data_IF_184584416540
#
_entry.id   IF_184584416540
#
_cell.length_a   1.000
_cell.length_b   1.000
_cell.length_c   1.000
_cell.angle_alpha   90.00
_cell.angle_beta   90.00
_cell.angle_gamma   90.00
#
_symmetry.space_group_name_H-M   'P 1'
#
loop_
_entity.id
_entity.type
_entity.pdbx_description
1 polymer ?
#
# COMPACT_ATOMS: atom_id res chain seq x y z
N UNK A 1 -32.06 -2.00 -10.43
CA UNK A 1 -31.31 -1.90 -9.91
C UNK A 1 -29.76 -2.76 -9.77
N UNK A 2 -30.16 -4.00 -8.56
CA UNK A 2 -29.26 -4.82 -8.49
C UNK A 2 -28.70 -5.42 -9.51
N UNK A 3 -29.73 -5.87 -10.41
CA UNK A 3 -29.51 -6.77 -11.59
C UNK A 3 -28.51 -5.91 -12.97
N UNK A 4 -28.94 -4.82 -12.76
CA UNK A 4 -28.45 -3.82 -14.19
C UNK A 4 -27.21 -3.57 -13.40
N UNK A 5 -26.43 -3.07 -12.35
CA UNK A 5 -25.35 -3.34 -11.57
C UNK A 5 -24.36 -4.56 -11.85
N UNK A 6 -25.51 -5.75 -11.83
CA UNK A 6 -24.61 -6.53 -11.85
C UNK A 6 -24.22 -7.18 -13.78
N UNK A 7 -25.33 -6.87 -14.70
CA UNK A 7 -24.65 -6.88 -15.46
C UNK A 7 -23.99 -5.47 -15.99
N UNK A 8 -24.26 -4.65 -15.42
CA UNK A 8 -23.20 -3.45 -16.11
C UNK A 8 -21.54 -3.76 -15.78
N UNK A 9 -21.22 -4.31 -14.74
CA UNK A 9 -19.82 -4.59 -14.01
C UNK A 9 -19.50 -6.47 -14.52
N UNK A 10 -20.25 -6.96 -15.23
CA UNK A 10 -19.99 -8.16 -16.11
C UNK A 10 -19.65 -9.35 -14.77
N UNK A 11 -20.58 -8.97 -13.34
CA UNK A 11 -20.59 -9.74 -12.26
C UNK A 11 -21.25 -10.83 -12.52
N UNK A 12 -21.19 -11.93 -12.25
CA UNK A 12 -21.72 -13.29 -12.26
C UNK A 12 -22.07 -13.57 -10.93
N UNK A 13 -23.50 -13.50 -10.84
CA UNK A 13 -24.05 -13.89 -9.46
C UNK A 13 -24.55 -15.67 -9.10
N UNK A 14 -24.57 -16.10 -10.17
CA UNK A 14 -25.07 -17.55 -10.31
C UNK A 14 -24.87 -17.92 -9.13
N UNK A 15 -25.70 -18.62 -8.23
CA UNK A 15 -25.43 -19.25 -6.52
C UNK A 15 -25.08 -17.97 -5.41
N UNK A 16 -24.18 -16.93 -5.88
CA UNK A 16 -23.91 -16.45 -4.52
C UNK A 16 -24.95 -15.36 -4.07
N UNK A 17 -24.88 -15.31 -2.60
CA UNK A 17 -25.41 -14.15 -1.90
C UNK A 17 -24.27 -12.75 -2.31
N UNK A 18 -24.99 -11.99 -3.32
CA UNK A 18 -24.04 -10.74 -3.21
C UNK A 18 -24.65 -9.35 -2.42
N UNK A 19 -23.75 -8.72 -1.87
CA UNK A 19 -23.85 -7.20 -1.28
C UNK A 19 -23.37 -6.68 -1.80
N UNK A 20 -24.21 -5.53 -1.68
CA UNK A 20 -23.44 -3.92 -2.69
C UNK A 20 -23.70 -3.08 -1.82
N UNK A 21 -22.87 -1.70 -1.77
CA UNK A 21 -22.73 -0.93 -1.26
C UNK A 21 -21.69 0.13 -1.88
N UNK A 22 -21.59 1.53 -1.23
CA UNK A 22 -20.66 2.34 -1.54
C UNK A 22 -19.47 2.87 -0.77
N UNK A 23 -18.26 3.03 -0.68
CA UNK A 23 -17.49 3.69 0.29
C UNK A 23 -17.93 5.48 0.60
N UNK A 24 -17.92 5.72 1.60
CA UNK A 24 -17.89 6.94 2.09
C UNK A 24 -16.26 7.89 2.31
N UNK A 25 -15.77 8.59 0.92
CA UNK A 25 -14.67 9.13 1.34
C UNK A 25 -14.61 10.24 2.55
N UNK A 26 -13.98 10.00 3.74
CA UNK A 26 -13.54 11.01 4.94
C UNK A 26 -13.51 10.04 6.07
N UNK A 27 -13.55 8.82 6.15
CA UNK A 27 -13.06 8.27 7.24
C UNK A 27 -11.74 7.51 7.58
N UNK A 28 -10.61 7.41 7.27
CA UNK A 28 -9.30 6.86 7.28
C UNK A 28 -9.16 6.06 6.02
N UNK A 29 -8.06 5.49 5.81
CA UNK A 29 -7.34 4.81 4.61
C UNK A 29 -8.48 4.27 4.28
N UNK A 30 -9.58 3.30 4.88
CA UNK A 30 -10.67 2.27 4.27
C UNK A 30 -12.24 2.75 4.08
N UNK A 31 -12.45 4.46 5.04
CA UNK A 31 -13.81 5.19 4.18
C UNK A 31 -15.04 3.89 5.11
N UNK A 32 -15.75 4.56 5.34
CA UNK A 32 -17.24 4.05 5.58
C UNK A 32 -17.84 3.48 4.45
N UNK A 33 -18.07 2.10 4.54
CA UNK A 33 -18.72 0.88 3.93
C UNK A 33 -20.71 1.30 4.04
N UNK A 34 -20.80 1.81 2.97
CA UNK A 34 -22.48 1.32 3.16
C UNK A 34 -23.75 0.79 2.05
N UNK A 35 -24.59 -0.02 2.79
CA UNK A 35 -25.06 -0.71 1.60
C UNK A 35 -26.05 -0.44 0.79
N UNK A 36 -26.60 -0.60 0.14
CA UNK A 36 -27.14 -0.18 -0.97
C UNK A 36 -28.46 -1.05 -1.22
N UNK A 37 -29.40 -1.11 -0.67
CA UNK A 37 -30.22 -2.46 -0.17
C UNK A 37 -31.38 -2.10 -1.44
N UNK A 38 -31.74 -0.79 -0.97
CA UNK A 38 -33.31 0.14 -2.37
C UNK A 38 -32.38 1.21 -2.50
N UNK A 39 -33.71 1.24 -3.51
CA UNK A 39 -33.95 2.58 -4.44
C UNK A 39 -33.47 3.71 -3.87
N UNK A 40 -34.18 4.01 -2.86
CA UNK A 40 -34.09 5.26 -1.86
C UNK A 40 -32.92 5.62 -0.93
N UNK A 41 -31.87 4.35 -0.75
CA UNK A 41 -30.60 4.14 0.00
C UNK A 41 -29.46 4.73 -1.90
N UNK A 42 -30.00 4.39 -3.08
CA UNK A 42 -29.58 4.94 -4.00
C UNK A 42 -29.83 6.64 -3.96
N UNK A 43 -30.83 6.90 -4.22
CA UNK A 43 -31.15 8.81 -3.98
C UNK A 43 -30.19 9.13 -3.00
N UNK A 44 -30.21 8.65 -1.68
CA UNK A 44 -29.43 9.47 -0.78
C UNK A 44 -28.24 9.46 -0.80
N UNK A 45 -27.48 8.06 -1.55
CA UNK A 45 -26.42 8.46 -2.25
C UNK A 45 -26.14 9.63 -2.97
N UNK A 46 -26.81 9.65 -3.91
CA UNK A 46 -26.23 10.27 -5.28
C UNK A 46 -26.85 11.81 -3.65
N UNK A 47 -27.98 12.63 -3.71
CA UNK A 47 -28.02 13.60 -2.92
C UNK A 47 -26.97 13.32 -2.19
N UNK A 48 -26.09 13.00 -1.21
CA UNK A 48 -25.32 13.27 -0.57
C UNK A 48 -23.39 13.48 -1.50
N UNK A 49 -23.71 12.52 -2.30
CA UNK A 49 -22.54 13.08 -3.27
C UNK A 49 -22.79 13.83 -4.88
N UNK A 50 -23.87 14.68 -4.93
CA UNK A 50 -23.74 15.57 -5.61
C UNK A 50 -22.32 16.29 -6.10
N UNK A 51 -22.07 16.77 -5.39
CA UNK A 51 -20.31 17.55 -5.02
C UNK A 51 -19.39 16.83 -5.84
N UNK A 52 -19.54 15.57 -5.11
CA UNK A 52 -18.26 14.49 -5.44
C UNK A 52 -17.92 14.45 -6.95
N UNK A 53 -16.92 14.19 -7.54
CA UNK A 53 -16.76 14.18 -9.16
C UNK A 53 -16.40 12.62 -9.09
N UNK A 54 -16.58 12.00 -8.02
CA UNK A 54 -16.19 9.91 -8.16
C UNK A 54 -16.88 9.48 -7.04
N UNK A 55 -17.53 8.33 -6.72
CA UNK A 55 -18.07 7.29 -5.98
C UNK A 55 -17.68 6.07 -6.18
N UNK A 56 -17.29 5.52 -4.79
CA UNK A 56 -16.28 4.39 -5.17
C UNK A 56 -17.55 3.16 -4.71
N UNK A 57 -17.80 2.27 -5.41
CA UNK A 57 -18.65 0.82 -4.80
C UNK A 57 -17.62 -0.25 -4.20
N UNK A 58 -18.45 -1.31 -3.07
CA UNK A 58 -17.77 -2.51 -2.87
C UNK A 58 -18.78 -3.33 -3.12
N UNK A 59 -18.90 -4.41 -3.53
CA UNK A 59 -19.26 -5.67 -3.75
C UNK A 59 -18.84 -7.17 -2.86
N UNK A 60 -19.30 -7.45 -2.08
CA UNK A 60 -19.09 -8.77 -1.60
C UNK A 60 -19.96 -9.84 -2.09
N UNK A 61 -19.55 -11.26 -2.50
CA UNK A 61 -20.13 -12.12 -3.01
C UNK A 61 -19.99 -13.04 -1.80
N UNK A 62 -20.69 -13.70 -0.99
CA UNK A 62 -20.88 -14.81 -0.04
C UNK A 62 -21.13 -16.24 -0.81
N UNK A 63 -20.43 -16.95 -0.78
CA UNK A 63 -20.90 -18.10 -1.37
C UNK A 63 -21.47 -18.71 -0.26
N UNK A 64 -22.85 -19.11 -1.00
CA UNK A 64 -23.61 -20.37 -0.29
C UNK A 64 -23.07 -21.42 0.46
N UNK A 65 -22.67 -21.24 1.68
CA UNK A 65 -21.98 -22.45 2.35
C UNK A 65 -23.14 -23.78 1.86
N UNK A 66 -23.11 -24.86 1.36
CA UNK A 66 -24.14 -26.12 1.27
C UNK A 66 -23.98 -25.98 2.12
N UNK A 67 -25.20 -26.05 3.13
CA UNK A 67 -25.51 -26.56 4.64
C UNK A 67 -25.44 -28.37 3.62
N UNK A 68 -24.38 -29.21 4.14
CA UNK A 68 -25.33 -30.19 4.25
C UNK A 68 -25.68 -30.37 5.47
N UNK A 69 -26.73 -31.05 5.05
CA UNK A 69 -27.33 -31.64 6.64
C UNK A 69 -27.17 -32.96 6.55
N UNK A 70 -26.06 -32.83 7.94
CA UNK A 70 -25.76 -34.47 8.51
C UNK A 70 -25.61 -33.57 9.84
N UNK A 71 -26.99 -34.33 10.58
CA UNK A 71 -26.96 -34.26 11.74
C UNK A 71 -25.86 -35.51 12.46
N UNK A 72 -24.94 -34.88 13.14
CA UNK A 72 -24.14 -35.25 14.11
C UNK A 72 -23.66 -34.15 15.05
N UNK A 73 -23.37 -34.35 16.22
CA UNK A 73 -22.56 -33.63 17.33
C UNK A 73 -21.18 -33.87 17.78
N UNK A 74 -20.73 -33.11 16.64
CA UNK A 74 -19.27 -33.07 16.98
C UNK A 74 -18.85 -31.62 16.16
N UNK A 75 -18.21 -30.55 17.24
CA UNK A 75 -17.69 -29.60 16.51
C UNK A 75 -16.63 -29.89 15.82
N UNK A 76 -16.56 -29.20 14.54
CA UNK A 76 -15.65 -29.22 13.43
C UNK A 76 -14.63 -28.22 13.77
N UNK A 77 -13.53 -28.49 14.76
CA UNK A 77 -12.60 -27.27 15.04
C UNK A 77 -11.98 -27.18 13.83
N UNK A 78 -11.93 -25.82 12.56
CA UNK A 78 -12.06 -25.31 11.74
C UNK A 78 -10.14 -25.88 11.34
N UNK A 79 -10.27 -26.37 10.29
CA UNK A 79 -8.58 -26.99 9.67
C UNK A 79 -7.99 -25.17 9.60
N UNK A 80 -8.58 -24.39 9.63
CA UNK A 80 -7.51 -23.08 9.05
C UNK A 80 -6.86 -23.12 10.62
N UNK A 81 -7.84 -22.81 11.95
CA UNK A 81 -6.81 -22.92 13.04
C UNK A 81 -6.28 -24.11 13.60
N UNK A 82 -6.16 -25.12 12.68
CA UNK A 82 -4.57 -26.07 13.31
C UNK A 82 -3.40 -25.51 12.36
N UNK A 83 -4.11 -24.89 10.87
CA UNK A 83 -2.98 -24.52 10.36
C UNK A 83 -2.35 -23.58 10.54
N UNK A 84 -2.66 -22.61 11.49
CA UNK A 84 -2.41 -21.26 12.14
C UNK A 84 -1.69 -22.09 13.53
N UNK A 85 -1.64 -22.82 14.14
CA UNK A 85 -1.07 -23.36 15.21
C UNK A 85 0.13 -23.51 15.09
N UNK A 86 -0.10 -24.91 13.84
CA UNK A 86 1.47 -25.46 13.49
C UNK A 86 2.12 -24.51 13.04
N UNK A 87 1.68 -23.43 11.90
CA UNK A 87 2.56 -22.30 11.29
C UNK A 87 3.31 -21.21 12.86
N UNK A 88 2.77 -20.82 14.06
CA UNK A 88 3.46 -20.24 14.86
C UNK A 88 4.36 -21.18 15.60
N UNK A 89 4.35 -22.76 15.54
CA UNK A 89 5.17 -23.56 16.08
C UNK A 89 6.29 -23.35 15.13
N UNK A 90 6.31 -23.48 14.21
CA UNK A 90 7.02 -23.57 13.72
C UNK A 90 8.23 -22.24 13.59
N UNK A 91 7.40 -21.53 13.62
CA UNK A 91 7.91 -19.46 13.40
C UNK A 91 8.76 -19.95 15.19
N UNK A 92 7.90 -20.36 15.96
CA UNK A 92 8.77 -20.04 17.47
C UNK A 92 10.30 -20.74 17.53
N UNK A 93 10.49 -22.54 16.80
CA UNK A 93 11.37 -23.04 16.46
C UNK A 93 12.70 -21.82 15.73
N UNK A 94 12.55 -21.56 14.40
CA UNK A 94 13.41 -20.43 14.26
C UNK A 94 13.52 -19.45 14.63
N UNK A 95 12.57 -18.35 15.98
CA UNK A 95 13.02 -17.87 16.63
C UNK A 95 14.09 -17.97 17.51
N UNK A 96 13.70 -18.85 18.08
CA UNK A 96 14.72 -19.51 19.23
C UNK A 96 16.42 -19.79 18.78
N UNK A 97 16.62 -20.37 17.35
CA UNK A 97 17.65 -20.64 16.61
C UNK A 97 18.15 -19.01 16.10
N UNK A 98 17.49 -18.17 15.54
CA UNK A 98 18.07 -16.59 15.48
C UNK A 98 18.61 -15.93 16.52
N UNK A 99 17.83 -16.11 17.59
CA UNK A 99 18.01 -15.48 18.71
C UNK A 99 19.45 -15.80 19.69
N UNK A 100 19.88 -17.53 19.06
CA UNK A 100 20.99 -18.00 19.99
C UNK A 100 22.22 -17.73 19.45
N UNK A 101 21.97 -17.11 18.36
CA UNK A 101 22.85 -16.58 16.86
C UNK A 101 23.48 -14.98 16.95
N UNK A 102 21.56 -14.10 16.75
CA UNK A 102 21.97 -13.22 16.36
C UNK A 102 21.58 -12.60 17.78
N UNK A 103 21.08 -12.89 18.54
CA UNK A 103 20.32 -12.34 19.93
C UNK A 103 21.04 -10.94 20.00
N UNK A 104 22.06 -10.49 19.98
CA UNK A 104 23.02 -9.64 20.81
C UNK A 104 23.00 -8.44 19.33
N UNK A 105 22.51 -8.66 18.80
CA UNK A 105 22.86 -7.77 17.26
C UNK A 105 21.67 -7.32 16.77
N UNK A 106 20.19 -8.10 16.70
CA UNK A 106 19.04 -7.25 16.49
C UNK A 106 18.07 -7.37 17.28
N UNK A 107 17.26 -6.87 17.24
CA UNK A 107 16.07 -6.99 18.40
C UNK A 107 14.96 -7.85 18.11
N UNK A 108 14.36 -8.41 19.48
CA UNK A 108 12.83 -9.37 19.07
C UNK A 108 12.05 -9.15 18.16
N UNK A 109 11.85 -8.16 17.99
CA UNK A 109 11.09 -7.64 16.38
C UNK A 109 11.70 -7.99 15.47
N UNK A 110 13.12 -7.67 15.12
CA UNK A 110 13.94 -8.25 13.49
C UNK A 110 13.68 -9.56 13.49
N UNK A 111 14.53 -10.20 14.77
CA UNK A 111 14.35 -11.76 14.70
C UNK A 111 13.21 -12.35 14.95
N UNK A 112 11.86 -11.72 15.03
CA UNK A 112 10.23 -12.31 14.89
C UNK A 112 10.45 -12.07 13.23
N UNK A 113 10.55 -11.43 12.18
CA UNK A 113 10.72 -10.56 10.87
C UNK A 113 11.09 -11.71 10.41
N UNK A 114 12.06 -12.25 10.80
CA UNK A 114 13.32 -12.45 9.92
C UNK A 114 12.75 -14.37 9.84
N UNK A 115 12.39 -14.63 10.99
CA UNK A 115 11.81 -16.01 11.12
C UNK A 115 10.76 -16.05 9.98
N UNK A 116 9.38 -15.34 10.15
CA UNK A 116 8.57 -14.99 9.44
C UNK A 116 9.39 -15.27 7.90
N UNK A 117 9.75 -14.58 7.79
CA UNK A 117 10.85 -14.53 6.60
C UNK A 117 11.06 -16.31 5.70
N UNK A 118 11.90 -16.26 6.34
CA UNK A 118 12.31 -17.74 6.40
C UNK A 118 11.17 -19.32 6.23
N UNK A 119 9.98 -18.80 6.97
CA UNK A 119 8.96 -19.82 6.87
C UNK A 119 8.20 -19.91 5.86
N UNK A 120 8.01 -18.28 5.03
CA UNK A 120 7.72 -18.02 4.17
C UNK A 120 8.32 -18.11 2.67
N UNK A 121 10.03 -18.74 2.81
CA UNK A 121 10.88 -19.29 1.92
C UNK A 121 10.82 -17.96 1.29
N UNK A 122 10.49 -16.61 1.91
CA UNK A 122 11.10 -15.44 1.24
C UNK A 122 12.72 -15.14 1.28
N UNK A 123 13.60 -15.81 2.51
CA UNK A 123 14.97 -15.53 2.78
C UNK A 123 15.08 -17.45 2.84
N UNK A 124 16.46 -17.42 2.77
CA UNK A 124 16.86 -19.11 3.33
C UNK A 124 17.99 -18.95 4.64
N UNK A 125 18.40 -18.13 4.51
CA UNK A 125 19.61 -17.87 5.47
C UNK A 125 19.24 -17.68 7.00
N UNK A 126 19.72 -18.25 7.97
CA UNK A 126 19.71 -17.84 9.32
C UNK A 126 20.97 -17.15 10.09
N UNK A 127 22.08 -16.92 9.14
CA UNK A 127 23.25 -16.82 9.65
C UNK A 127 23.63 -15.21 9.09
N UNK A 128 22.66 -14.98 7.53
CA UNK A 128 22.71 -13.81 6.97
C UNK A 128 21.52 -13.26 7.04
N UNK A 129 21.32 -11.72 7.49
CA UNK A 129 20.09 -11.07 7.53
C UNK A 129 19.72 -10.78 6.47
N UNK A 130 18.71 -10.73 6.56
CA UNK A 130 17.55 -10.19 5.20
C UNK A 130 18.27 -9.04 4.18
N UNK A 131 18.14 -8.73 2.95
CA UNK A 131 18.40 -7.54 2.89
C UNK A 131 17.56 -6.50 2.37
N UNK A 132 16.84 -6.12 3.76
CA UNK A 132 15.76 -5.07 4.12
C UNK A 132 16.31 -4.11 4.85
N UNK A 133 15.91 -2.88 4.76
CA UNK A 133 15.91 -1.28 5.41
C UNK A 133 15.93 -1.44 7.06
N UNK A 134 15.17 -2.95 7.27
CA UNK A 134 15.19 -2.65 8.86
C UNK A 134 15.88 -3.30 9.35
N UNK A 135 16.65 -4.31 8.59
CA UNK A 135 18.16 -5.12 9.12
C UNK A 135 19.73 -4.96 9.23
N UNK A 136 19.55 -3.63 8.25
CA UNK A 136 20.67 -2.65 7.59
C UNK A 136 20.54 -1.65 7.23
N UNK A 137 21.55 -0.73 7.40
CA UNK A 137 21.74 0.31 6.76
C UNK A 137 22.03 0.19 5.71
N UNK A 138 21.44 -0.13 4.08
CA UNK A 138 21.71 0.25 2.93
C UNK A 138 22.56 0.83 2.56
N UNK A 139 23.71 0.62 2.34
CA UNK A 139 24.34 1.68 1.47
C UNK A 139 23.54 2.01 0.47
N UNK A 140 23.11 3.32 0.58
CA UNK A 140 22.53 4.20 -0.55
C UNK A 140 23.64 3.69 -1.85
N UNK A 141 22.74 2.87 -2.71
CA UNK A 141 23.39 2.78 -3.81
C UNK A 141 22.26 3.70 -4.38
N UNK A 142 22.95 5.04 -5.37
CA UNK A 142 21.45 5.85 -5.54
C UNK A 142 21.22 5.07 -6.47
N UNK A 143 19.50 4.64 -6.08
CA UNK A 143 18.86 4.17 -7.48
C UNK A 143 18.87 5.31 -8.19
N UNK A 144 18.99 5.19 -9.21
CA UNK A 144 19.42 6.03 -10.35
C UNK A 144 17.94 6.22 -10.72
N UNK A 145 18.16 8.22 -10.31
CA UNK A 145 16.84 8.58 -10.66
C UNK A 145 15.70 8.13 -12.20
N UNK A 146 14.81 7.88 -12.05
CA UNK A 146 13.99 7.59 -13.08
C UNK A 146 13.67 8.19 -14.00
N UNK A 147 13.79 8.12 -15.81
CA UNK A 147 14.11 9.38 -17.06
C UNK A 147 12.72 10.09 -16.34
N UNK A 148 11.53 9.67 -16.06
CA UNK A 148 10.67 10.62 -15.73
C UNK A 148 10.77 11.55 -14.59
N UNK A 149 11.57 11.02 -13.98
CA UNK A 149 11.92 11.94 -12.68
C UNK A 149 13.12 12.76 -12.75
N UNK A 150 13.78 12.66 -13.52
CA UNK A 150 14.78 13.26 -14.24
C UNK A 150 14.59 14.67 -15.05
N UNK A 151 13.65 14.13 -16.06
CA UNK A 151 12.92 15.06 -16.48
C UNK A 151 12.38 16.17 -15.58
N UNK A 152 11.61 16.00 -14.49
CA UNK A 152 11.00 16.94 -13.79
C UNK A 152 11.97 17.88 -12.86
N UNK A 153 12.88 17.14 -12.51
CA UNK A 153 13.87 17.87 -11.60
C UNK A 153 14.51 18.90 -12.85
N UNK A 154 15.20 18.53 -13.87
CA UNK A 154 15.56 19.39 -15.05
C UNK A 154 14.77 20.68 -15.29
N UNK A 155 13.33 20.37 -15.36
CA UNK A 155 12.14 21.45 -15.58
C UNK A 155 12.14 22.11 -14.83
N UNK A 156 12.23 21.80 -13.65
CA UNK A 156 12.06 22.33 -12.41
C UNK A 156 13.37 23.60 -12.16
N UNK A 157 14.42 22.84 -12.23
CA UNK A 157 15.57 23.57 -12.55
C UNK A 157 15.57 24.98 -13.12
N UNK A 158 14.72 24.96 -14.61
CA UNK A 158 14.67 25.76 -15.74
C UNK A 158 13.88 26.77 -14.97
N UNK A 159 12.74 26.36 -14.07
CA UNK A 159 11.82 27.16 -13.92
C UNK A 159 12.28 28.40 -12.10
N UNK A 160 13.37 27.79 -11.43
CA UNK A 160 14.01 28.27 -10.59
C UNK A 160 14.91 29.62 -11.44
N UNK A 161 15.66 28.93 -12.69
CA UNK A 161 16.28 30.29 -13.07
C UNK A 161 15.62 31.39 -13.76
N UNK A 162 14.39 30.85 -14.83
CA UNK A 162 13.19 31.83 -14.58
C UNK A 162 12.65 33.00 -13.73
N UNK A 163 12.24 32.27 -12.25
CA UNK A 163 12.23 32.79 -11.45
C UNK A 163 13.00 34.10 -10.44
N UNK A 164 14.42 33.40 -10.35
CA UNK A 164 15.52 34.48 -10.57
C UNK A 164 16.06 35.54 -11.67
N UNK A 165 15.65 35.45 -12.24
CA UNK A 165 15.72 36.02 -13.85
C UNK A 165 14.64 37.74 -13.55
N UNK A 166 13.39 36.98 -13.28
CA UNK A 166 12.82 38.00 -12.92
C UNK A 166 12.74 38.34 -11.15
N UNK A 167 13.67 37.80 -10.22
CA UNK A 167 14.08 38.80 -9.10
C UNK A 167 15.17 39.65 -9.65
N UNK A 168 16.20 39.47 -10.37
CA UNK A 168 16.85 40.15 -10.59
C UNK A 168 16.58 41.34 -11.62
N UNK A 169 15.37 41.31 -12.47
CA UNK A 169 14.86 42.83 -13.37
C UNK A 169 13.95 43.43 -12.57
N UNK A 170 13.20 42.93 -11.37
CA UNK A 170 12.85 43.53 -10.47
C UNK A 170 13.64 44.21 -9.14
N UNK A 171 15.17 44.13 -9.51
CA UNK A 171 16.05 44.63 -8.43
C UNK A 171 16.02 44.27 -7.01
N UNK A 172 15.08 42.99 -7.04
CA UNK A 172 15.48 41.89 -5.69
C UNK A 172 16.89 41.51 -4.75
N UNK A 173 17.27 40.79 -6.30
CA UNK A 173 18.94 40.69 -5.93
C UNK A 173 19.82 41.23 -7.18
N UNK A 174 21.24 41.13 -6.28
CA UNK A 174 22.75 41.95 -7.02
C UNK A 174 22.60 40.90 -8.38
N UNK A 175 23.21 41.39 -8.91
CA UNK A 175 24.32 40.62 -10.38
C UNK A 175 24.75 39.77 -9.89
N UNK A 176 25.81 40.27 -8.88
CA UNK A 176 26.42 38.67 -8.36
C UNK A 176 25.63 37.39 -7.74
N UNK A 177 24.71 37.97 -6.95
CA UNK A 177 23.79 37.05 -6.08
C UNK A 177 23.34 36.36 -7.43
N UNK A 178 22.84 36.79 -8.54
CA UNK A 178 21.94 35.87 -9.40
C UNK A 178 23.34 34.95 -10.34
N UNK A 179 24.49 35.43 -10.46
CA UNK A 179 25.49 34.56 -10.79
C UNK A 179 25.91 33.35 -10.34
N UNK A 180 25.59 33.22 -8.84
CA UNK A 180 25.76 32.43 -8.04
C UNK A 180 24.83 31.46 -7.96
N UNK A 181 23.71 31.82 -8.07
CA UNK A 181 22.45 30.82 -7.69
C UNK A 181 22.47 30.20 -9.34
N UNK A 182 22.78 31.09 -10.49
CA UNK A 182 22.72 30.42 -12.01
C UNK A 182 23.81 29.38 -12.25
N UNK A 183 25.14 29.82 -11.86
CA UNK A 183 26.16 28.65 -11.66
C UNK A 183 25.71 27.34 -11.28
N UNK A 184 25.02 27.36 -9.61
CA UNK A 184 24.63 26.22 -9.03
C UNK A 184 23.77 25.56 -9.82
N UNK A 185 22.59 26.32 -10.46
CA UNK A 185 21.45 25.51 -10.54
C UNK A 185 21.84 24.68 -12.54
N UNK A 186 22.94 25.55 -12.91
CA UNK A 186 23.49 24.72 -14.03
C UNK A 186 24.37 23.58 -14.02
N UNK A 187 25.01 23.62 -12.89
CA UNK A 187 26.02 22.65 -12.46
C UNK A 187 24.62 21.65 -11.62
N UNK A 188 23.85 21.66 -11.50
CA UNK A 188 22.81 20.83 -10.83
C UNK A 188 21.84 19.89 -12.31
N UNK A 189 21.84 20.79 -13.71
CA UNK A 189 20.67 20.35 -14.62
C UNK A 189 21.78 19.94 -15.23
N UNK A 190 23.13 19.83 -15.10
CA UNK A 190 24.40 18.84 -16.18
C UNK A 190 24.64 17.56 -14.75
N UNK A 191 23.76 17.51 -13.71
CA UNK A 191 23.91 16.59 -12.95
C UNK A 191 22.94 15.22 -13.41
N UNK A 192 21.71 15.66 -13.65
CA UNK A 192 20.57 15.17 -14.01
C UNK A 192 20.36 14.59 -15.73
#
# INVERSE_FOLDING_TARGET
MKAELCQKFNVHTDGYETQFGFIFPGHGMKGKQEKLDTDEDLKNMYHTHQKKRQVSFWLKCKSKAKKRSGDSNDTPQSKRQSDLVNTMVEVGGTIDKLKEIHGDKYSDLQLNCWAHMVNSNRHQSLEDAPDRSFFGKKKKESLGVSPGKKISLRSECINQLDKWHQLKERGVITEDQYAELQATILTDIKKY
#
